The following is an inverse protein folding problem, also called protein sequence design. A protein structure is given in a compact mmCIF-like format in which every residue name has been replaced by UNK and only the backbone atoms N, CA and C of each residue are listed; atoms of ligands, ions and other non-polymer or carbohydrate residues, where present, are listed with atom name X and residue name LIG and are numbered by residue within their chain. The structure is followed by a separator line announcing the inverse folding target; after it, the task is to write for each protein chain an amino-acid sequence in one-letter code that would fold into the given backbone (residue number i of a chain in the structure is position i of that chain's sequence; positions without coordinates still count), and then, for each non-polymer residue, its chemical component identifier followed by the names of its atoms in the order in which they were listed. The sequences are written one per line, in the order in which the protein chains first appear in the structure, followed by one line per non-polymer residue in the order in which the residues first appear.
data_IF_990463707977
#
_entry.id   IF_990463707977
#
_cell.length_a   1.000
_cell.length_b   1.000
_cell.length_c   1.000
_cell.angle_alpha   90.00
_cell.angle_beta   90.00
_cell.angle_gamma   90.00
#
_symmetry.space_group_name_H-M   'P 1'
#
loop_
_entity.id
_entity.type
_entity.pdbx_description
1 polymer ?
#
# COMPACT_ATOMS: atom_id res chain seq x y z
N UNK A 1 1.38 8.99 17.65
CA UNK A 1 0.04 9.60 17.23
C UNK A 1 -0.26 10.58 16.44
N UNK A 2 -0.40 11.56 18.36
CA UNK A 2 -0.85 12.84 17.78
C UNK A 2 0.45 13.58 17.36
N UNK A 3 1.58 13.47 17.45
CA UNK A 3 2.60 14.42 16.25
C UNK A 3 3.12 13.92 14.93
N UNK A 4 2.18 12.71 14.71
CA UNK A 4 2.39 12.03 13.02
C UNK A 4 1.32 12.63 12.74
N UNK A 5 -0.10 13.10 12.97
CA UNK A 5 -1.31 13.06 12.56
C UNK A 5 -1.48 14.58 12.21
N UNK A 6 -1.40 14.60 10.49
CA UNK A 6 -1.34 16.11 10.15
C UNK A 6 -2.78 16.06 9.78
N UNK A 7 -3.70 17.37 10.89
CA UNK A 7 -4.89 17.52 10.46
C UNK A 7 -5.61 18.17 9.83
N UNK A 8 -4.74 19.24 9.02
CA UNK A 8 -5.18 20.00 7.76
C UNK A 8 -5.04 18.71 6.36
N UNK A 9 -4.10 17.65 6.48
CA UNK A 9 -3.83 16.72 5.19
C UNK A 9 -4.76 15.77 5.59
N UNK A 10 -5.39 15.28 6.71
CA UNK A 10 -5.89 14.64 6.59
C UNK A 10 -5.48 13.02 6.75
N UNK A 11 -3.83 13.25 7.29
CA UNK A 11 -3.36 11.91 6.71
C UNK A 11 -2.39 11.70 8.10
N UNK A 12 -1.60 10.32 8.32
CA UNK A 12 -0.30 10.21 9.18
C UNK A 12 1.22 10.48 8.10
N UNK A 13 1.75 11.35 8.37
CA UNK A 13 2.88 11.92 7.51
C UNK A 13 3.87 10.71 8.16
N UNK A 14 4.81 10.88 6.86
CA UNK A 14 6.09 9.84 7.01
C UNK A 14 6.77 9.98 8.40
N UNK A 15 7.19 11.24 8.43
CA UNK A 15 8.21 11.61 9.91
C UNK A 15 7.48 12.53 10.85
N UNK A 16 7.96 12.79 11.76
CA UNK A 16 7.82 14.14 12.96
C UNK A 16 8.37 14.96 12.48
N UNK A 17 8.92 15.44 11.67
CA UNK A 17 9.82 16.42 11.35
C UNK A 17 9.17 17.21 9.81
N UNK A 18 8.75 16.08 9.16
CA UNK A 18 8.01 16.36 8.35
C UNK A 18 6.66 16.35 7.92
N UNK A 19 5.81 17.27 8.21
CA UNK A 19 4.20 16.33 8.41
C UNK A 19 3.35 16.92 7.13
N UNK A 20 4.26 17.08 5.79
CA UNK A 20 3.35 17.46 4.80
C UNK A 20 3.67 16.20 3.54
N UNK A 21 4.87 15.31 3.73
CA UNK A 21 4.98 14.23 2.75
C UNK A 21 4.19 12.85 3.24
N UNK A 22 3.31 11.99 2.46
CA UNK A 22 2.50 11.09 2.19
C UNK A 22 3.65 9.62 2.44
N UNK A 23 3.43 8.89 3.00
CA UNK A 23 4.11 7.53 2.79
C UNK A 23 3.19 6.85 2.85
N UNK A 24 2.90 5.56 2.23
CA UNK A 24 2.55 4.54 2.28
C UNK A 24 3.23 2.97 3.35
N UNK A 25 4.52 3.33 3.70
CA UNK A 25 4.77 2.43 4.68
C UNK A 25 3.78 2.67 5.99
N UNK A 26 2.87 3.81 6.33
CA UNK A 26 2.10 3.75 7.09
C UNK A 26 0.83 2.60 7.15
N UNK A 27 0.43 2.42 5.99
CA UNK A 27 -0.25 1.37 5.39
C UNK A 27 -0.37 0.10 6.58
N UNK A 28 1.08 -0.35 6.91
CA UNK A 28 1.68 -1.47 8.13
C UNK A 28 0.89 -1.56 9.56
N UNK A 29 0.16 -0.18 10.27
CA UNK A 29 -0.37 0.41 11.28
C UNK A 29 -1.34 -0.87 12.02
N UNK A 30 -2.56 -0.97 10.76
CA UNK A 30 -3.45 -2.05 10.85
C UNK A 30 -2.74 -3.24 11.26
N UNK A 31 -1.90 -3.49 10.52
CA UNK A 31 -1.07 -4.75 10.40
C UNK A 31 -0.75 -5.64 11.64
N UNK A 32 -0.11 -4.75 11.91
CA UNK A 32 1.01 -4.61 13.25
C UNK A 32 0.09 -4.52 14.69
N UNK A 33 -1.18 -3.93 14.50
CA UNK A 33 -1.93 -3.59 15.46
C UNK A 33 -1.80 -2.78 16.72
N UNK A 34 -1.09 -1.51 15.43
CA UNK A 34 -0.48 -0.18 15.91
C UNK A 34 -1.73 0.39 16.37
N UNK A 35 -2.60 0.75 15.52
CA UNK A 35 -4.14 1.18 14.69
C UNK A 35 -5.37 -0.06 14.56
N UNK A 36 -6.72 0.46 15.10
CA UNK A 36 -7.62 -0.40 14.58
C UNK A 36 -8.02 0.07 12.55
N UNK A 37 -8.07 -0.84 12.32
CA UNK A 37 -8.84 -0.44 10.83
C UNK A 37 -9.76 0.31 10.63
N UNK A 38 -10.60 0.31 11.38
CA UNK A 38 -12.52 1.32 11.36
C UNK A 38 -11.71 2.71 12.07
N UNK A 39 -10.15 3.25 12.80
CA UNK A 39 -9.80 4.37 12.92
C UNK A 39 -10.13 5.30 11.90
N UNK A 40 -11.26 6.26 12.34
CA UNK A 40 -11.01 7.99 11.62
C UNK A 40 -9.94 8.19 10.97
N UNK A 41 -8.83 8.45 11.57
CA UNK A 41 -7.41 8.93 11.22
C UNK A 41 -6.94 8.03 10.19
N UNK A 42 -6.62 6.63 10.19
CA UNK A 42 -6.19 5.31 9.49
C UNK A 42 -6.99 5.63 8.24
N UNK A 43 -8.35 5.70 8.45
CA UNK A 43 -9.14 5.11 7.01
C UNK A 43 -9.03 6.38 6.27
N UNK A 44 -8.80 7.55 6.74
CA UNK A 44 -8.57 8.73 6.21
C UNK A 44 -7.15 8.69 5.35
N UNK A 45 -6.62 8.31 5.89
CA UNK A 45 -4.79 8.36 5.73
C UNK A 45 -4.84 7.22 4.66
N UNK A 46 -5.50 6.03 4.66
CA UNK A 46 -6.04 4.96 3.00
C UNK A 46 -5.85 5.84 2.46
N UNK A 47 -7.69 6.58 2.10
CA UNK A 47 -7.90 7.19 1.44
C UNK A 47 -7.15 8.29 0.05
N UNK A 48 -6.03 8.66 1.59
CA UNK A 48 -5.41 9.38 1.02
C UNK A 48 -4.49 9.21 0.08
N UNK A 49 -3.60 8.17 0.09
CA UNK A 49 -2.98 6.83 -0.38
C UNK A 49 -3.36 6.51 -1.78
N UNK A 50 -5.01 6.31 -1.46
CA UNK A 50 -5.35 5.67 -2.41
C UNK A 50 -6.14 6.36 -3.81
N UNK A 51 -5.41 7.84 -3.76
CA UNK A 51 -5.43 8.95 -4.66
C UNK A 51 -4.54 8.62 -5.54
N UNK A 52 -4.67 9.39 -7.01
CA UNK A 52 -3.62 9.33 -7.99
C UNK A 52 -2.70 10.12 -7.84
N UNK A 53 -1.31 10.07 -7.75
CA UNK A 53 0.14 10.92 -8.08
C UNK A 53 -0.24 12.30 -8.21
N UNK A 54 -1.22 12.77 -9.37
CA UNK A 54 -1.98 14.23 -9.91
C UNK A 54 -2.35 14.47 -8.98
N UNK A 55 -3.09 13.70 -7.95
CA UNK A 55 -4.23 14.46 -6.82
C UNK A 55 -3.39 14.06 -5.56
N UNK A 56 -1.74 14.21 -5.36
CA UNK A 56 -1.69 13.77 -4.07
C UNK A 56 -1.28 12.87 -3.65
N UNK A 57 -1.93 11.57 -3.96
CA UNK A 57 -1.94 10.25 -3.59
C UNK A 57 -1.13 9.32 -4.01
N UNK A 58 -0.88 8.10 -4.16
CA UNK A 58 0.33 7.12 -4.01
C UNK A 58 -0.09 6.01 -5.13
N UNK A 59 -1.11 5.91 -6.18
CA UNK A 59 -1.75 4.65 -6.70
C UNK A 59 -2.00 5.34 -7.83
N UNK A 60 -1.02 4.15 -8.85
CA UNK A 60 -1.41 4.76 -10.45
C UNK A 60 -1.34 3.13 -10.40
N UNK A 61 -2.34 2.68 -11.79
CA UNK A 61 -2.73 1.34 -12.21
C UNK A 61 -3.31 -0.02 -11.22
N UNK A 62 -3.46 0.65 -9.85
CA UNK A 62 -3.47 -0.50 -8.35
C UNK A 62 -2.47 -0.60 -8.04
N UNK A 63 -1.10 0.00 -8.27
CA UNK A 63 -0.03 -0.24 -7.80
C UNK A 63 -0.04 1.17 -7.02
N UNK A 64 1.08 0.46 -5.56
CA UNK A 64 1.10 2.22 -4.82
C UNK A 64 3.25 2.17 -4.65
N UNK A 65 3.32 3.44 -4.62
CA UNK A 65 4.07 3.88 -4.76
C UNK A 65 4.86 4.53 -3.26
N UNK A 66 6.21 4.01 -2.87
CA UNK A 66 6.43 4.51 -1.40
C UNK A 66 6.28 5.82 -0.90
N UNK A 67 6.71 6.97 -1.34
CA UNK A 67 6.38 8.43 -1.36
C UNK A 67 6.50 8.98 -2.87
N UNK A 68 6.25 9.79 -2.78
CA UNK A 68 6.38 10.93 -3.85
C UNK A 68 7.92 11.59 -3.74
N UNK A 69 8.60 11.05 -4.82
CA UNK A 69 10.06 11.08 -5.07
C UNK A 69 10.46 12.15 -5.45
N UNK A 70 9.45 13.37 -6.14
CA UNK A 70 9.71 15.25 -6.66
C UNK A 70 9.65 15.34 -4.96
N UNK A 71 8.82 15.51 -3.79
CA UNK A 71 8.74 15.68 -2.72
C UNK A 71 10.12 15.31 -1.76
N UNK A 72 10.27 14.08 -1.96
CA UNK A 72 11.62 13.42 -0.99
C UNK A 72 12.43 13.26 -1.48
N UNK A 73 13.83 13.33 -1.34
CA UNK A 73 15.14 12.29 -2.28
C UNK A 73 15.32 11.80 -1.08
N UNK A 74 15.67 10.74 -1.33
CA UNK A 74 15.85 9.28 -0.74
C UNK A 74 17.37 9.14 -1.32
N UNK A 75 18.07 9.49 -1.85
CA UNK A 75 19.58 9.44 -2.14
C UNK A 75 20.04 8.32 -3.36
N UNK A 76 18.46 7.88 -4.20
CA UNK A 76 18.64 6.60 -5.07
C UNK A 76 17.93 7.31 -6.28
N UNK A 77 18.88 8.02 -7.22
CA UNK A 77 18.86 8.52 -8.25
C UNK A 77 17.93 7.93 -9.17
N UNK A 78 16.39 7.81 -10.04
CA UNK A 78 16.00 7.10 -11.06
C UNK A 78 14.80 7.38 -10.83
N UNK A 79 13.80 6.94 -11.86
CA UNK A 79 12.76 7.14 -12.20
C UNK A 79 12.28 5.51 -11.40
N UNK A 80 11.42 5.78 -10.33
CA UNK A 80 11.43 4.77 -9.15
C UNK A 80 9.85 3.95 -9.77
N UNK A 81 10.09 2.72 -9.48
CA UNK A 81 8.66 1.96 -10.17
C UNK A 81 7.72 1.86 -8.80
N UNK A 82 6.71 1.04 -8.71
CA UNK A 82 5.63 1.13 -7.53
C UNK A 82 6.30 -0.11 -6.85
N UNK A 83 5.90 -0.03 -5.74
CA UNK A 83 6.80 -0.85 -4.48
C UNK A 83 5.67 -2.21 -4.55
N UNK A 84 6.16 -3.56 -4.72
CA UNK A 84 5.18 -4.87 -4.42
C UNK A 84 5.24 -4.71 -3.00
N UNK A 85 5.96 -4.15 -2.40
CA UNK A 85 5.37 -4.85 -0.79
C UNK A 85 4.30 -3.50 -0.19
N UNK A 86 4.53 -1.81 -1.01
CA UNK A 86 3.26 -1.24 -0.59
C UNK A 86 2.05 -1.62 -0.96
N UNK A 87 2.24 -2.10 -2.22
CA UNK A 87 0.93 -2.38 -2.74
C UNK A 87 0.30 -3.49 -2.28
N UNK A 88 0.82 -4.64 -1.26
CA UNK A 88 0.45 -5.32 -0.94
C UNK A 88 -0.13 -4.91 0.19
N UNK A 89 0.41 -3.91 0.71
CA UNK A 89 0.14 -3.45 2.12
C UNK A 89 -1.55 -2.78 2.08
N UNK A 90 -1.25 -1.88 0.95
CA UNK A 90 -2.59 -1.83 0.69
C UNK A 90 -3.61 -2.52 0.69
N UNK A 91 -3.30 -3.68 -0.07
CA UNK A 91 -4.28 -4.90 -0.37
C UNK A 91 -4.78 -5.23 1.39
N UNK A 92 -3.64 -5.78 2.17
CA UNK A 92 -4.08 -6.04 3.06
C UNK A 92 -4.76 -4.96 4.53
N UNK A 93 -4.34 -3.84 4.03
CA UNK A 93 -5.09 -3.07 4.29
C UNK A 93 -6.72 -2.47 4.57
N UNK A 94 -6.82 -2.29 3.16
CA UNK A 94 -8.15 -2.34 2.33
C UNK A 94 -8.69 -3.74 2.89
N UNK A 95 -8.58 -5.09 2.75
CA UNK A 95 -9.08 -6.20 3.00
C UNK A 95 -9.45 -5.94 4.85
N UNK A 96 -8.64 -5.34 5.84
CA UNK A 96 -9.23 -5.16 7.02
C UNK A 96 -10.06 -3.92 7.31
N UNK A 97 -9.76 -2.79 6.82
CA UNK A 97 -11.18 -2.37 6.68
C UNK A 97 -12.29 -2.57 5.79
N UNK A 98 -12.43 -3.52 4.67
CA UNK A 98 -13.38 -4.34 4.02
C UNK A 98 -13.88 -5.08 4.67
N UNK A 99 -13.44 -6.34 6.23
CA UNK A 99 -14.23 -6.40 6.81
C UNK A 99 -15.42 -6.25 7.26
N UNK A 100 -15.55 -4.56 7.39
CA UNK A 100 -16.77 -3.20 7.75
C UNK A 100 -16.88 -2.78 6.76
N UNK A 101 -16.64 -2.58 5.55
CA UNK A 101 -16.82 -1.77 4.66
C UNK A 101 -16.68 -2.70 3.25
N UNK A 102 -17.95 -3.69 2.23
CA UNK A 102 -18.03 -3.85 1.30
C UNK A 102 -16.92 -3.43 -0.23
N UNK A 103 -17.63 -2.01 -0.14
CA UNK A 103 -16.21 -1.76 -1.04
C UNK A 103 -15.08 -1.61 -1.25
N UNK A 104 -14.30 -1.37 0.24
CA UNK A 104 -12.96 -1.66 0.05
C UNK A 104 -12.31 -2.98 0.35
N UNK A 105 -13.28 -4.11 0.63
CA UNK A 105 -13.16 -5.24 0.17
C UNK A 105 -12.68 -5.79 -1.29
N UNK A 106 -14.02 -5.70 -1.93
CA UNK A 106 -14.19 -5.26 -3.68
C UNK A 106 -12.88 -4.41 -4.26
N UNK A 107 -12.81 -3.42 -3.65
CA UNK A 107 -11.36 -2.96 -4.22
C UNK A 107 -9.60 -3.85 -3.87
N UNK A 108 -10.17 -4.00 -2.71
CA UNK A 108 -8.82 -4.88 -1.74
C UNK A 108 -8.50 -6.22 -2.96
N UNK A 109 -9.52 -7.07 -3.16
CA UNK A 109 -10.02 -8.23 -4.35
C UNK A 109 -8.96 -7.79 -5.67
N UNK A 110 -9.76 -6.75 -6.44
CA UNK A 110 -9.18 -5.92 -7.39
C UNK A 110 -7.86 -5.56 -7.93
N UNK A 111 -7.02 -4.74 -6.63
CA UNK A 111 -5.95 -4.77 -6.49
C UNK A 111 -4.71 -6.15 -6.32
N UNK A 112 -5.42 -7.10 -5.91
CA UNK A 112 -4.80 -8.20 -5.71
C UNK A 112 -4.66 -8.95 -6.66
N UNK A 113 -5.72 -9.13 -7.56
CA UNK A 113 -5.59 -9.48 -8.75
C UNK A 113 -4.99 -9.24 -9.76
N UNK A 114 -4.95 -7.56 -9.98
CA UNK A 114 -3.92 -7.13 -11.03
C UNK A 114 -2.61 -7.36 -10.53
N UNK A 115 -2.07 -7.32 -8.93
CA UNK A 115 -0.71 -7.55 -8.43
C UNK A 115 -0.53 -9.03 -9.24
N UNK A 116 -1.69 -9.89 -9.22
CA UNK A 116 -0.85 -11.33 -9.50
C UNK A 116 -0.49 -11.52 -10.58
N UNK A 117 -1.18 -10.71 -11.60
CA UNK A 117 -0.67 -10.24 -13.04
C UNK A 117 0.60 -10.02 -13.33
N UNK A 118 1.65 -9.32 -12.28
CA UNK A 118 2.91 -8.92 -12.27
C UNK A 118 4.27 -9.96 -12.04
N UNK A 119 3.82 -10.94 -11.87
CA UNK A 119 4.68 -12.62 -11.45
C UNK A 119 5.51 -12.96 -12.56
N UNK A 120 6.92 -13.35 -12.71
CA UNK A 120 7.28 -13.91 -13.64
C UNK A 120 6.74 -15.39 -14.11
N UNK A 121 7.68 -15.76 -14.98
CA UNK A 121 7.22 -16.94 -15.56
C UNK A 121 7.55 -17.90 -14.95
N UNK A 122 8.12 -18.14 -13.18
CA UNK A 122 8.62 -18.74 -12.02
C UNK A 122 7.53 -18.77 -10.92
N UNK A 123 6.41 -17.36 -11.24
CA UNK A 123 5.88 -17.35 -9.95
C UNK A 123 6.15 -16.53 -8.83
N UNK A 124 7.33 -15.40 -9.24
CA UNK A 124 7.75 -14.77 -8.55
C UNK A 124 8.00 -13.39 -8.74
N UNK A 125 7.74 -12.37 -8.03
CA UNK A 125 7.37 -10.83 -7.46
C UNK A 125 8.66 -10.35 -7.59
N UNK A 126 9.27 -9.30 -8.09
CA UNK A 126 10.09 -8.28 -7.83
C UNK A 126 9.76 -7.32 -6.88
N UNK A 127 10.79 -6.47 -6.42
CA UNK A 127 10.87 -5.65 -5.44
C UNK A 127 10.03 -4.49 -5.92
N UNK A 128 10.17 -3.87 -7.30
CA UNK A 128 9.53 -3.08 -8.30
C UNK A 128 8.98 -3.04 -9.44
N UNK A 129 7.99 -2.31 -9.66
CA UNK A 129 7.38 -2.81 -11.02
C UNK A 129 7.31 -1.74 -11.73
N UNK A 130 7.95 -1.78 -12.74
CA UNK A 130 7.81 -0.07 -13.81
C UNK A 130 6.47 0.55 -14.34
N UNK A 131 6.06 1.69 -14.79
CA UNK A 131 5.11 1.76 -15.46
C UNK A 131 4.53 1.27 -16.50
N UNK A 132 5.60 0.42 -17.09
CA UNK A 132 5.72 -0.45 -18.11
C UNK A 132 5.14 -1.84 -17.61
N UNK A 133 5.32 -2.35 -16.15
CA UNK A 133 4.27 -3.57 -15.52
C UNK A 133 5.86 -4.53 -15.64
N UNK A 134 7.10 -3.92 -15.84
CA UNK A 134 7.94 -4.94 -15.54
C UNK A 134 9.07 -5.13 -14.36
N UNK A 135 9.33 -5.84 -13.97
CA UNK A 135 9.81 -5.72 -13.03
C UNK A 135 11.30 -5.35 -12.53
N UNK A 136 11.50 -4.26 -11.37
CA UNK A 136 12.80 -3.68 -10.95
C UNK A 136 13.31 -3.94 -9.53
N UNK A 137 14.74 -3.47 -9.85
CA UNK A 137 15.34 -3.86 -8.22
C UNK A 137 15.35 -5.28 -8.23
N UNK A 138 14.97 -5.78 -6.43
CA UNK A 138 15.48 -7.51 -6.44
C UNK A 138 14.47 -7.89 -7.01
N UNK A 139 14.77 -9.03 -7.46
CA UNK A 139 14.10 -10.20 -7.74
C UNK A 139 14.20 -11.30 -7.10
N UNK A 140 12.91 -11.83 -6.50
CA UNK A 140 13.03 -12.57 -4.99
C UNK A 140 13.60 -12.15 -3.76
N UNK A 141 12.97 -10.96 -3.27
CA UNK A 141 12.96 -10.03 -2.25
C UNK A 141 11.99 -11.28 -1.42
N UNK A 142 12.49 -11.39 -0.41
CA UNK A 142 11.88 -12.45 0.47
C UNK A 142 11.02 -11.57 1.40
N UNK A 143 10.56 -10.10 1.37
CA UNK A 143 9.61 -9.45 2.25
C UNK A 143 8.71 -9.16 0.60
N UNK A 144 8.51 -9.36 -0.02
CA UNK A 144 7.59 -9.20 -1.47
C UNK A 144 6.82 -10.45 -1.39
N UNK A 145 7.28 -11.69 -1.21
CA UNK A 145 6.67 -12.95 -0.99
C UNK A 145 5.44 -12.86 0.41
N UNK A 146 6.32 -12.99 1.80
CA UNK A 146 6.00 -13.09 2.92
C UNK A 146 4.88 -11.92 3.13
N UNK A 147 4.68 -10.97 2.00
CA UNK A 147 3.28 -9.85 2.35
C UNK A 147 2.58 -10.73 1.37
N UNK A 148 3.19 -11.12 0.74
CA UNK A 148 1.84 -11.69 -0.55
C UNK A 148 1.31 -12.76 0.25
N UNK A 149 1.37 -13.62 0.72
CA UNK A 149 1.03 -14.73 1.87
C UNK A 149 0.35 -14.38 3.31
N UNK A 150 0.75 -13.33 3.45
CA UNK A 150 -0.39 -12.38 4.67
C UNK A 150 -1.34 -11.56 3.60
N UNK A 151 -1.26 -11.20 2.64
CA UNK A 151 -2.11 -10.65 2.00
C UNK A 151 -2.82 -11.16 1.39
N UNK A 152 -2.86 -12.05 0.85
CA UNK A 152 -3.44 -13.48 0.29
C UNK A 152 -4.10 -14.20 1.56
N UNK A 153 -3.80 -14.49 2.44
CA UNK A 153 -4.43 -15.55 4.07
C UNK A 153 -5.32 -14.37 4.79
N UNK A 154 -5.06 -13.00 4.57
CA UNK A 154 -5.99 -12.24 5.20
C UNK A 154 -7.24 -11.84 4.12
N UNK A 155 -7.35 -12.04 2.69
CA UNK A 155 -8.21 -11.72 2.25
C UNK A 155 -8.95 -12.72 1.65
N UNK A 156 -8.20 -13.86 1.90
CA UNK A 156 -8.98 -15.34 1.59
C UNK A 156 -10.18 -15.06 3.35
N UNK A 157 -9.65 -15.10 3.97
CA UNK A 157 -10.51 -15.48 5.25
C UNK A 157 -11.71 -14.41 5.63
N UNK A 158 -11.36 -13.01 5.26
CA UNK A 158 -12.02 -12.41 5.55
C UNK A 158 -13.12 -12.32 4.31
N UNK A 159 -13.15 -13.30 3.08
CA UNK A 159 -14.20 -13.30 2.08
C UNK A 159 -15.48 -14.47 2.68
N UNK A 160 -14.24 -15.60 2.94
CA UNK A 160 -14.62 -16.52 3.69
C UNK A 160 -15.96 -16.30 4.82
N UNK A 161 -15.32 -15.43 5.51
CA UNK A 161 -16.43 -15.23 6.78
C UNK A 161 -17.41 -14.08 6.54
N UNK A 162 -18.09 -13.66 5.18
CA UNK A 162 -19.07 -13.32 4.56
C UNK A 162 -20.28 -14.22 3.80
N UNK A 163 -19.46 -15.23 3.50
CA UNK A 163 -20.17 -16.54 3.47
C UNK A 163 -21.13 -17.25 4.97
#
# INVERSE_FOLDING_TARGET
MERSWNAEKQFFAQSYEDLEVLDSAVLVMPLVFFINATDNRFMSTLKQILKSPERGGLVANNLVFRYDTKLTDDGVGGEEGAFSLCTLWAVEALTRCGAYDKKLLQKAVSMFEDFLGYGNHCGLWSEEISSAGEGLGNAVQGFTHVTLISAAYNLSRTLGQLH
#
